data_IF_162510641250
#
_entry.id   IF_162510641250
#
_cell.length_a   1.000
_cell.length_b   1.000
_cell.length_c   1.000
_cell.angle_alpha   90.00
_cell.angle_beta   90.00
_cell.angle_gamma   90.00
#
_symmetry.space_group_name_H-M   'P 1'
#
loop_
_entity.id
_entity.type
_entity.pdbx_description
1 polymer ?
#
# COMPACT_ATOMS: atom_id res chain seq x y z
N UNK A 1 -29.86 14.06 19.66
CA UNK A 1 -29.19 13.21 20.43
C UNK A 1 -29.17 11.43 19.55
N UNK A 2 -30.32 11.34 19.26
CA UNK A 2 -31.05 10.39 18.20
C UNK A 2 -30.05 10.17 16.96
N UNK A 3 -29.69 11.33 15.62
CA UNK A 3 -28.83 11.08 15.34
C UNK A 3 -27.79 10.60 15.47
N UNK A 4 -26.42 10.84 16.77
CA UNK A 4 -25.23 10.26 16.70
C UNK A 4 -25.42 8.91 16.83
N UNK A 5 -26.12 8.14 17.64
CA UNK A 5 -26.63 6.99 17.81
C UNK A 5 -27.14 6.31 16.44
N UNK A 6 -27.86 6.76 16.29
CA UNK A 6 -27.72 6.01 14.61
C UNK A 6 -26.38 6.26 13.24
N UNK A 7 -25.77 7.35 13.61
CA UNK A 7 -24.79 7.24 12.79
C UNK A 7 -23.65 6.00 13.69
N UNK A 8 -23.29 5.99 15.20
CA UNK A 8 -22.60 5.12 15.47
C UNK A 8 -22.78 3.58 15.18
N UNK A 9 -24.16 3.44 15.06
CA UNK A 9 -24.64 2.39 15.14
C UNK A 9 -24.40 2.03 13.48
N UNK A 10 -24.72 2.65 12.40
CA UNK A 10 -24.03 2.50 11.05
C UNK A 10 -22.70 1.95 10.82
N UNK A 11 -21.54 3.06 11.42
CA UNK A 11 -20.85 3.17 11.67
C UNK A 11 -19.74 1.47 12.05
N UNK A 12 -20.50 1.10 12.90
CA UNK A 12 -20.52 -0.38 13.50
C UNK A 12 -20.72 -1.58 12.56
N UNK A 13 -22.18 -1.47 12.12
CA UNK A 13 -22.38 -2.27 11.00
C UNK A 13 -21.74 -2.35 9.88
N UNK A 14 -21.32 -1.22 9.03
CA UNK A 14 -20.24 -1.21 8.05
C UNK A 14 -19.71 -1.57 8.33
N UNK A 15 -18.71 -1.37 9.84
CA UNK A 15 -17.10 -2.28 10.10
C UNK A 15 -17.38 -4.11 10.19
N UNK A 16 -18.61 -4.22 10.63
CA UNK A 16 -18.37 -5.93 10.92
C UNK A 16 -18.82 -5.96 9.36
N UNK A 17 -19.11 -5.61 8.50
CA UNK A 17 -19.37 -6.07 6.87
C UNK A 17 -17.97 -5.84 6.17
N UNK A 18 -17.42 -4.84 6.75
CA UNK A 18 -16.33 -4.36 5.87
C UNK A 18 -15.21 -5.20 6.53
N UNK A 19 -15.07 -5.77 8.23
CA UNK A 19 -14.58 -6.82 8.71
C UNK A 19 -14.88 -8.03 7.83
N UNK A 20 -15.83 -8.47 8.35
CA UNK A 20 -16.46 -9.98 7.25
C UNK A 20 -15.27 -10.22 6.19
N UNK A 21 -15.12 -9.26 5.46
CA UNK A 21 -14.72 -9.46 3.70
C UNK A 21 -13.09 -9.03 4.18
N UNK A 22 -12.99 -8.43 5.04
CA UNK A 22 -11.50 -8.34 4.86
C UNK A 22 -10.70 -9.42 5.13
N UNK A 23 -11.31 -10.10 6.65
CA UNK A 23 -11.05 -11.73 7.34
C UNK A 23 -10.72 -12.37 6.02
N UNK A 24 -11.97 -12.78 4.83
CA UNK A 24 -12.01 -13.57 3.72
C UNK A 24 -10.72 -13.18 2.93
N UNK A 25 -10.88 -11.97 2.78
CA UNK A 25 -9.63 -11.43 1.58
C UNK A 25 -8.09 -11.68 2.05
N UNK A 26 -8.24 -11.54 3.51
CA UNK A 26 -6.65 -11.92 4.46
C UNK A 26 -6.39 -12.99 4.58
N UNK A 27 -7.38 -14.65 4.38
CA UNK A 27 -7.37 -15.42 4.30
C UNK A 27 -6.64 -16.34 3.03
N UNK A 28 -7.35 -15.70 2.30
CA UNK A 28 -6.98 -15.76 0.74
C UNK A 28 -5.13 -15.45 0.44
N UNK A 29 -5.62 -14.39 1.23
CA UNK A 29 -4.26 -13.51 1.03
C UNK A 29 -2.86 -14.42 1.56
N UNK A 30 -3.04 -14.63 3.03
CA UNK A 30 -2.52 -15.63 3.38
C UNK A 30 -1.99 -16.96 3.10
N UNK A 31 -2.86 -17.61 2.02
CA UNK A 31 -2.98 -18.95 1.76
C UNK A 31 -1.91 -18.62 0.21
N UNK A 32 -1.95 -17.79 -0.20
CA UNK A 32 -1.41 -17.03 -1.53
C UNK A 32 0.16 -16.74 -1.28
N UNK A 33 0.30 -15.84 -0.09
CA UNK A 33 1.34 -16.13 0.57
C UNK A 33 2.52 -17.08 0.78
N UNK A 34 2.08 -17.97 1.60
CA UNK A 34 2.31 -19.16 2.54
C UNK A 34 2.11 -20.16 1.81
N UNK A 35 1.53 -20.32 0.78
CA UNK A 35 1.31 -21.99 -0.27
C UNK A 35 1.46 -21.87 -1.62
N UNK A 36 2.22 -20.66 -2.00
CA UNK A 36 2.18 -20.59 -3.35
C UNK A 36 3.21 -20.37 -3.89
N UNK A 37 4.07 -21.01 -4.91
CA UNK A 37 5.45 -19.92 -5.96
C UNK A 37 5.23 -18.84 -5.74
N UNK A 38 3.92 -17.78 -6.25
CA UNK A 38 3.89 -16.89 -5.77
C UNK A 38 4.19 -15.74 -4.60
N UNK A 39 3.79 -16.42 -3.68
CA UNK A 39 4.22 -15.54 -2.47
C UNK A 39 5.50 -15.68 -2.17
N UNK A 40 6.27 -16.88 -2.28
CA UNK A 40 7.88 -16.52 -2.04
C UNK A 40 8.44 -15.30 -2.86
N UNK A 41 7.96 -14.75 -4.46
CA UNK A 41 7.90 -14.30 -5.30
C UNK A 41 7.51 -13.09 -5.02
N UNK A 42 6.74 -13.04 -4.17
CA UNK A 42 6.27 -11.58 -3.49
C UNK A 42 6.84 -11.46 -2.26
N UNK A 43 7.06 -12.05 -1.41
CA UNK A 43 7.98 -11.42 -0.07
C UNK A 43 9.32 -10.82 -1.18
N UNK A 44 9.82 -11.74 -1.46
CA UNK A 44 11.04 -10.99 -2.59
C UNK A 44 10.89 -10.01 -2.49
N UNK A 45 9.90 -9.19 -3.52
CA UNK A 45 9.37 -8.40 -4.42
C UNK A 45 9.28 -7.17 -2.80
N UNK A 46 8.66 -7.43 -2.00
CA UNK A 46 8.19 -6.63 -0.89
C UNK A 46 9.53 -6.58 -0.17
N UNK A 47 10.24 -7.62 0.22
CA UNK A 47 11.21 -7.18 0.46
C UNK A 47 12.68 -6.57 -0.37
N UNK A 48 12.31 -6.70 -1.32
CA UNK A 48 13.52 -5.87 -2.47
C UNK A 48 13.25 -4.12 -2.45
N UNK A 49 11.53 -4.17 -2.59
CA UNK A 49 10.91 -2.91 -2.55
C UNK A 49 11.44 -2.38 -0.86
N UNK A 50 11.38 -2.74 0.28
CA UNK A 50 11.93 -2.37 1.44
C UNK A 50 13.48 -1.56 1.05
N UNK A 51 14.54 -2.45 0.51
CA UNK A 51 15.37 -1.67 0.19
C UNK A 51 15.67 -0.74 -0.85
N UNK A 52 15.05 -0.15 -1.71
CA UNK A 52 14.77 0.88 -2.58
C UNK A 52 14.08 2.12 -2.01
N UNK A 53 13.44 1.38 -0.53
CA UNK A 53 13.01 2.95 -0.11
C UNK A 53 13.57 3.92 1.16
N UNK A 54 14.21 4.48 0.25
CA UNK A 54 14.97 5.80 0.86
C UNK A 54 13.23 7.00 1.80
N UNK A 55 12.81 5.92 2.37
CA UNK A 55 11.86 7.10 3.50
C UNK A 55 12.89 7.87 4.66
N UNK A 56 13.16 8.74 4.69
CA UNK A 56 13.24 9.69 5.68
C UNK A 56 14.49 9.60 6.74
N UNK A 57 14.97 10.83 6.96
CA UNK A 57 16.20 10.53 7.99
C UNK A 57 15.18 10.44 9.31
N UNK A 58 14.76 9.20 9.25
CA UNK A 58 14.49 9.23 11.10
C UNK A 58 16.04 8.24 11.57
N UNK A 59 16.47 8.85 12.49
CA UNK A 59 18.02 8.43 13.03
C UNK A 59 18.61 7.38 13.35
N UNK A 60 17.53 6.35 13.52
CA UNK A 60 17.98 4.98 13.56
C UNK A 60 17.02 3.95 12.39
N UNK A 61 17.82 3.56 11.42
CA UNK A 61 17.72 2.45 10.62
C UNK A 61 16.64 1.75 11.19
N UNK A 62 17.00 0.99 12.07
CA UNK A 62 15.90 -0.38 12.60
C UNK A 62 14.67 0.27 13.04
N UNK A 63 13.97 0.99 13.14
CA UNK A 63 12.91 1.58 13.44
C UNK A 63 11.93 1.58 11.84
N UNK A 64 12.89 2.07 10.99
CA UNK A 64 12.66 2.48 9.75
C UNK A 64 11.65 0.87 9.02
N UNK A 65 12.79 -0.08 9.09
CA UNK A 65 12.61 -1.52 8.98
C UNK A 65 11.32 -2.38 9.82
N UNK A 66 11.14 -1.44 11.60
CA UNK A 66 10.07 -2.00 11.80
C UNK A 66 8.49 -1.64 11.52
N UNK A 67 8.52 -0.25 11.09
CA UNK A 67 7.06 0.25 10.49
C UNK A 67 6.95 -0.42 9.08
N UNK A 68 8.05 -0.92 8.30
CA UNK A 68 7.61 -1.49 6.94
C UNK A 68 6.96 -2.71 7.43
N UNK A 69 8.24 -3.50 8.42
CA UNK A 69 7.34 -4.85 8.41
C UNK A 69 6.40 -4.91 8.78
N UNK A 70 5.71 -4.12 9.73
CA UNK A 70 4.13 -3.52 10.33
C UNK A 70 3.33 -3.21 9.29
N UNK A 71 3.89 -2.45 8.26
CA UNK A 71 2.78 -2.03 7.34
C UNK A 71 2.42 -3.24 6.25
N UNK A 72 3.53 -4.13 5.91
CA UNK A 72 3.40 -5.61 5.69
C UNK A 72 2.12 -6.58 6.02
N UNK A 73 2.52 -6.38 7.39
CA UNK A 73 1.39 -7.31 8.16
C UNK A 73 0.23 -6.53 8.15
N UNK A 74 -0.24 -5.15 8.23
CA UNK A 74 -0.98 -5.02 8.22
C UNK A 74 -2.37 -4.96 6.93
N UNK A 75 -1.23 -5.14 5.54
CA UNK A 75 -1.92 -5.40 4.44
C UNK A 75 -2.56 -7.03 4.02
N UNK A 76 -1.35 -7.90 4.66
CA UNK A 76 -1.48 -9.65 4.14
C UNK A 76 -3.11 -9.44 5.64
N UNK A 77 -2.94 -8.92 6.88
CA UNK A 77 -4.02 -8.94 7.90
C UNK A 77 -5.22 -8.26 7.66
N UNK A 78 -5.18 -7.44 6.42
CA UNK A 78 -6.59 -6.84 6.26
C UNK A 78 -6.81 -5.84 7.05
N UNK A 79 -5.63 -5.08 8.14
CA UNK A 79 -5.87 -4.12 9.33
C UNK A 79 -5.74 -2.46 8.73
N UNK A 80 -6.53 -2.32 9.55
CA UNK A 80 -6.83 -0.69 9.10
C UNK A 80 -5.00 0.07 9.33
N UNK A 81 -5.40 1.08 8.57
CA UNK A 81 -4.11 1.60 8.81
C UNK A 81 -3.85 2.70 10.19
N UNK A 82 -4.87 3.02 10.56
CA UNK A 82 -4.92 3.86 12.07
C UNK A 82 -4.05 2.98 12.85
N UNK A 83 -3.90 1.50 13.32
CA UNK A 83 -2.87 0.95 14.23
C UNK A 83 -1.61 1.30 13.89
N UNK A 84 -1.08 1.29 12.28
CA UNK A 84 0.49 2.01 12.27
C UNK A 84 0.41 3.11 12.62
N UNK A 85 -0.46 4.26 12.33
CA UNK A 85 -0.65 5.61 13.15
C UNK A 85 -0.18 5.37 14.66
N UNK A 86 -0.97 5.08 15.12
CA UNK A 86 -1.11 4.99 16.63
C UNK A 86 0.65 4.45 17.42
N UNK A 87 0.84 3.26 16.75
CA UNK A 87 2.15 2.37 16.72
C UNK A 87 3.22 3.78 16.44
N UNK A 88 3.20 4.36 15.19
CA UNK A 88 4.21 5.54 15.39
C UNK A 88 4.04 6.82 16.01
N UNK A 89 3.08 6.86 16.66
CA UNK A 89 2.85 8.01 17.32
C UNK A 89 3.06 7.41 18.93
N UNK A 90 3.17 6.24 18.95
CA UNK A 90 3.73 5.61 20.81
C UNK A 90 4.78 6.22 20.98
N UNK A 91 5.84 6.39 19.71
CA UNK A 91 7.32 6.86 19.76
C UNK A 91 7.97 7.94 20.37
N UNK A 92 6.75 9.03 20.42
CA UNK A 92 6.94 10.10 21.19
C UNK A 92 8.16 11.11 20.07
N UNK A 93 8.51 10.44 19.16
CA UNK A 93 9.75 11.10 18.26
C UNK A 93 9.03 12.28 17.22
N UNK A 94 7.81 11.83 16.79
CA UNK A 94 7.28 12.44 15.72
C UNK A 94 5.54 12.93 15.74
N UNK A 95 5.69 14.16 15.09
CA UNK A 95 4.80 15.17 14.80
C UNK A 95 3.30 14.18 14.13
N UNK A 96 2.21 14.44 14.71
CA UNK A 96 0.79 13.85 14.83
C UNK A 96 0.31 13.62 12.71
N UNK A 97 1.16 14.80 12.16
CA UNK A 97 0.61 15.27 10.82
C UNK A 97 1.71 14.14 10.05
N UNK A 98 3.22 14.11 10.58
CA UNK A 98 4.39 13.70 9.81
C UNK A 98 4.08 12.09 10.12
N UNK A 99 3.86 11.11 11.39
CA UNK A 99 3.35 10.00 11.81
C UNK A 99 2.05 9.86 10.65
N UNK A 100 1.56 10.10 10.71
CA UNK A 100 0.27 9.74 9.45
C UNK A 100 0.66 9.86 8.25
N UNK A 101 1.07 10.54 7.94
CA UNK A 101 1.71 10.78 6.21
C UNK A 101 2.17 9.23 6.02
N UNK A 102 3.52 9.39 7.06
CA UNK A 102 4.62 7.82 7.18
C UNK A 102 3.45 6.89 6.96
N UNK A 103 2.26 6.74 8.05
CA UNK A 103 1.54 5.42 7.99
C UNK A 103 1.13 5.16 6.70
N UNK A 104 0.22 5.95 5.93
CA UNK A 104 -0.37 6.30 4.61
C UNK A 104 0.60 5.74 3.54
N UNK A 105 1.93 6.28 3.83
CA UNK A 105 2.90 6.10 2.53
C UNK A 105 2.97 4.44 2.56
N UNK A 106 3.69 4.37 3.87
CA UNK A 106 4.04 2.85 3.92
C UNK A 106 3.22 1.55 3.92
N UNK A 107 1.37 1.95 4.29
CA UNK A 107 0.19 1.33 4.04
C UNK A 107 0.29 1.04 1.90
N UNK A 108 0.56 2.34 1.41
CA UNK A 108 0.64 2.32 0.04
C UNK A 108 1.64 1.96 -0.95
N UNK A 109 2.80 1.59 -0.17
CA UNK A 109 4.06 0.84 -0.58
C UNK A 109 3.55 -0.54 -0.80
N UNK A 110 3.33 -0.88 1.05
CA UNK A 110 3.13 -2.41 0.99
C UNK A 110 1.78 -3.24 0.10
N UNK A 111 0.88 -2.16 0.00
CA UNK A 111 -0.31 -2.79 -1.06
C UNK A 111 0.07 -2.66 -2.33
N UNK A 112 1.32 -1.89 -3.04
CA UNK A 112 1.97 -1.48 -4.17
C UNK A 112 2.88 -2.88 -4.59
N UNK A 113 3.72 -3.14 -3.36
CA UNK A 113 4.76 -3.98 -3.42
C UNK A 113 3.72 -5.86 -3.81
N UNK A 114 2.52 -5.87 -3.13
CA UNK A 114 1.85 -7.09 -3.19
C UNK A 114 1.02 -7.48 -4.37
N UNK A 115 0.48 -5.83 -5.00
CA UNK A 115 -0.17 -5.72 -6.42
C UNK A 115 1.07 -6.30 -7.33
N UNK A 116 2.36 -5.76 -7.33
CA UNK A 116 3.20 -5.62 -8.15
C UNK A 116 3.91 -7.44 -8.29
N UNK A 117 3.64 -7.75 -7.06
CA UNK A 117 3.91 -9.48 -7.32
C UNK A 117 2.85 -10.37 -7.90
N UNK A 118 1.83 -9.85 -7.46
CA UNK A 118 0.74 -10.54 -7.78
C UNK A 118 0.47 -10.86 -9.42
N UNK A 119 1.08 -9.11 -9.92
CA UNK A 119 0.74 -8.71 -11.22
C UNK A 119 1.90 -9.39 -12.07
N UNK A 120 3.37 -9.82 -11.48
CA UNK A 120 3.81 -10.00 -12.66
C UNK A 120 3.86 -11.97 -12.18
N UNK A 121 3.34 -12.68 -11.48
CA UNK A 121 3.00 -13.93 -11.35
C UNK A 121 2.40 -14.50 -12.43
N UNK A 122 1.31 -13.70 -13.02
CA UNK A 122 0.50 -14.17 -14.21
C UNK A 122 0.88 -13.32 -15.58
N UNK A 123 2.26 -12.75 -15.17
CA UNK A 123 2.94 -12.39 -16.39
C UNK A 123 2.45 -10.98 -17.22
N UNK A 124 2.06 -10.10 -15.95
CA UNK A 124 2.12 -8.71 -16.45
C UNK A 124 3.32 -7.85 -16.26
N UNK A 125 3.26 -7.29 -17.20
CA UNK A 125 4.90 -6.31 -17.22
C UNK A 125 4.77 -4.70 -16.76
N UNK A 126 3.64 -4.59 -16.68
CA UNK A 126 3.49 -3.58 -16.19
C UNK A 126 1.90 -2.58 -16.02
N UNK A 127 1.41 -1.68 -15.94
CA UNK A 127 -0.07 -0.90 -15.27
C UNK A 127 -0.38 0.26 -16.06
N UNK A 128 -1.48 0.22 -16.34
CA UNK A 128 -1.84 2.39 -16.48
C UNK A 128 -1.93 2.98 -15.51
N UNK A 129 -1.20 4.26 -15.24
CA UNK A 129 -1.25 5.17 -14.01
C UNK A 129 -2.33 5.62 -14.16
N UNK A 130 -3.27 5.44 -13.36
CA UNK A 130 -4.62 6.51 -12.60
C UNK A 130 -4.21 7.33 -11.81
N UNK A 131 -5.48 8.43 -11.71
CA UNK A 131 -5.31 9.00 -10.57
C UNK A 131 -6.33 9.45 -10.27
N UNK A 132 -6.50 9.91 -9.18
CA UNK A 132 -8.07 10.10 -8.00
C UNK A 132 -8.27 11.54 -9.14
N UNK A 133 -7.71 12.32 -9.80
CA UNK A 133 -8.41 13.52 -10.45
C UNK A 133 -7.79 15.17 -9.49
N UNK A 134 -8.99 15.61 -8.87
CA UNK A 134 -8.95 16.54 -8.32
C UNK A 134 -7.93 16.29 -6.63
N UNK A 135 -7.29 17.26 -6.90
CA UNK A 135 -5.60 17.37 -5.57
C UNK A 135 -4.85 16.44 -5.62
N UNK A 136 -4.67 16.43 -7.25
CA UNK A 136 -3.67 15.72 -7.61
C UNK A 136 -2.35 16.25 -8.08
N UNK A 137 -1.31 16.14 -7.58
CA UNK A 137 0.00 17.16 -7.94
C UNK A 137 0.19 17.30 -9.28
N UNK A 138 0.58 18.13 -9.83
CA UNK A 138 1.02 18.31 -11.28
C UNK A 138 2.21 17.09 -11.95
N UNK A 139 3.32 16.61 -10.97
CA UNK A 139 3.85 15.80 -11.72
C UNK A 139 2.97 14.57 -11.77
N UNK A 140 2.08 14.38 -10.98
CA UNK A 140 1.23 12.82 -10.77
C UNK A 140 0.41 12.83 -11.96
N UNK A 141 -0.58 14.66 -12.16
CA UNK A 141 -1.21 14.25 -12.83
C UNK A 141 -0.45 14.15 -15.09
N UNK A 142 0.61 14.74 -14.60
CA UNK A 142 1.39 14.35 -15.90
C UNK A 142 1.38 12.65 -16.12
N UNK A 143 1.60 11.74 -15.30
CA UNK A 143 1.30 10.08 -15.64
C UNK A 143 -0.10 9.79 -15.78
N UNK A 144 -1.15 10.50 -15.70
CA UNK A 144 -2.28 9.96 -16.12
C UNK A 144 -2.17 9.07 -17.44
N UNK A 145 -2.89 8.18 -17.41
CA UNK A 145 -3.03 6.97 -18.69
C UNK A 145 -1.40 6.73 -18.91
N UNK A 146 -0.37 7.21 -18.56
CA UNK A 146 0.76 6.21 -19.00
C UNK A 146 1.14 4.87 -18.78
N UNK A 147 1.59 3.88 -19.30
CA UNK A 147 2.09 2.62 -19.14
C UNK A 147 3.40 2.68 -18.83
N UNK A 148 3.42 2.05 -17.32
CA UNK A 148 4.21 2.03 -16.41
C UNK A 148 5.22 0.59 -16.26
N UNK A 149 6.09 0.37 -16.36
CA UNK A 149 6.92 -1.25 -16.30
C UNK A 149 6.87 -1.05 -14.36
N UNK A 150 6.69 -2.13 -14.21
CA UNK A 150 7.24 -2.98 -12.95
C UNK A 150 8.48 -2.73 -12.72
N UNK A 151 9.20 -3.17 -13.77
CA UNK A 151 10.91 -2.80 -13.57
C UNK A 151 11.91 -1.27 -13.78
N UNK A 152 10.43 -0.35 -14.51
CA UNK A 152 10.96 1.02 -14.40
C UNK A 152 9.96 2.02 -13.95
N UNK A 153 9.93 1.94 -12.73
CA UNK A 153 9.41 3.10 -11.90
C UNK A 153 9.64 4.46 -12.25
N UNK A 154 8.96 5.74 -12.37
CA UNK A 154 9.22 6.84 -12.99
C UNK A 154 9.51 7.52 -11.36
N UNK A 155 10.30 8.61 -11.61
CA UNK A 155 10.77 9.42 -10.84
C UNK A 155 9.75 10.83 -10.88
N UNK A 156 9.35 10.59 -9.49
CA UNK A 156 8.27 12.25 -9.30
C UNK A 156 8.40 13.18 -8.32
N UNK A 157 8.35 14.39 -8.22
CA UNK A 157 8.50 15.21 -6.68
C UNK A 157 9.99 14.87 -5.98
N UNK A 158 11.30 14.14 -6.79
CA UNK A 158 12.48 13.63 -6.10
C UNK A 158 12.39 12.30 -5.94
N UNK A 159 11.19 11.78 -6.06
CA UNK A 159 11.22 10.00 -5.18
C UNK A 159 11.12 9.18 -6.09
N UNK A 160 11.61 7.91 -6.43
CA UNK A 160 11.20 6.79 -7.68
C UNK A 160 10.31 6.24 -7.10
N UNK A 161 9.28 5.80 -7.62
CA UNK A 161 8.10 4.90 -7.02
C UNK A 161 6.85 4.53 -7.95
N UNK A 162 6.03 3.52 -8.17
CA UNK A 162 4.62 3.04 -8.36
C UNK A 162 3.41 4.17 -7.87
N UNK A 163 2.68 4.32 -8.65
CA UNK A 163 1.38 4.37 -8.42
C UNK A 163 0.57 4.30 -6.75
N UNK A 164 0.48 5.18 -5.83
CA UNK A 164 0.42 5.08 -4.73
C UNK A 164 1.35 4.79 -3.64
N UNK A 165 2.48 4.81 -3.82
CA UNK A 165 3.65 4.23 -3.27
C UNK A 165 4.37 5.45 -2.42
N UNK A 166 4.05 6.82 -3.19
CA UNK A 166 4.88 8.28 -2.75
C UNK A 166 4.28 9.02 -1.81
N UNK A 167 4.76 10.28 -0.76
CA UNK A 167 3.96 10.58 0.21
C UNK A 167 2.68 10.76 -0.18
N UNK A 168 1.16 10.71 0.63
CA UNK A 168 0.13 11.20 0.42
C UNK A 168 -0.39 10.99 -1.07
N UNK A 169 0.20 10.15 -2.08
CA UNK A 169 0.23 9.29 -2.89
C UNK A 169 -1.74 9.00 -3.12
N UNK A 170 -2.83 9.45 -3.57
CA UNK A 170 -3.54 8.26 -4.10
C UNK A 170 -3.87 7.82 -5.45
N UNK A 171 -2.64 8.00 -6.28
CA UNK A 171 -3.05 7.53 -7.71
C UNK A 171 -3.17 5.94 -7.07
N UNK A 172 -3.47 5.12 -8.59
CA UNK A 172 -3.34 3.67 -8.46
C UNK A 172 -2.95 3.05 -9.27
N UNK A 173 -2.21 1.67 -9.65
CA UNK A 173 -1.88 0.66 -10.68
C UNK A 173 -3.27 -0.01 -11.34
N UNK A 174 -3.92 0.28 -12.33
CA UNK A 174 -4.52 -0.19 -13.08
C UNK A 174 -3.54 -1.36 -13.81
N UNK A 175 -3.76 -2.61 -13.78
CA UNK A 175 -2.42 -3.56 -13.80
C UNK A 175 -2.93 -4.14 -15.36
N UNK A 176 -2.27 -3.86 -16.20
CA UNK A 176 -2.01 -4.84 -17.36
C UNK A 176 -1.99 -6.35 -17.10
N UNK A 177 -3.62 -7.20 -17.35
CA UNK A 177 -3.28 -8.37 -17.88
C UNK A 177 -2.82 -8.72 -18.94
N UNK A 178 -2.18 -9.92 -19.15
CA UNK A 178 -1.94 -10.31 -20.35
C UNK A 178 -3.04 -11.40 -20.77
N UNK A 179 -3.24 -11.55 -21.87
CA UNK A 179 -4.05 -12.84 -22.12
C UNK A 179 -3.55 -13.62 -21.85
N UNK A 180 -4.80 -14.83 -21.83
CA UNK A 180 -4.63 -16.12 -20.96
C UNK A 180 -3.32 -17.04 -21.98
N UNK A 181 -1.99 -17.66 -21.50
CA UNK A 181 -1.60 -18.11 -22.19
C UNK A 181 -2.09 -20.05 -22.77
N UNK A 182 -2.26 -20.36 -23.75
CA UNK A 182 -2.85 -21.17 -24.19
C UNK A 182 -1.99 -22.28 -24.15
#
# INVERSE_FOLDING_TARGET
>A
MVGRKMFAQVEKEEWNQWRSVSEEISAGLRDVISNTPVGMVAQDIVYRQIRYMKSLPLEAAGRVREIQERAIQAVIHGERPDQLYEMIMQSGDVAASRARMIARTEIGRATGALTQARALAVGSEGYWWRIEGAGTRPSHRKMKDKFVRWDNPPTLDGMTGHAGCLPNCKCWSEVQIPDPQK
#
